data_IF_619475456536
#
_entry.id   IF_619475456536
#
_cell.length_a   1.000
_cell.length_b   1.000
_cell.length_c   1.000
_cell.angle_alpha   90.00
_cell.angle_beta   90.00
_cell.angle_gamma   90.00
#
_symmetry.space_group_name_H-M   'P 1'
#
loop_
_entity.id
_entity.type
_entity.pdbx_description
1 polymer ?
#
# COMPACT_ATOMS: atom_id res chain seq x y z
N UNK A 1 -20.04 8.28 2.43
CA UNK A 1 -20.33 7.56 0.65
C UNK A 1 -19.53 6.37 1.01
N UNK A 2 -20.53 5.57 0.79
CA UNK A 2 -20.01 3.84 0.14
C UNK A 2 -19.21 3.58 -0.98
N UNK A 3 -18.03 3.17 -0.49
CA UNK A 3 -16.55 2.89 -1.19
C UNK A 3 -16.63 1.43 -1.48
N UNK A 4 -16.28 1.05 -2.75
CA UNK A 4 -15.94 -0.40 -3.03
C UNK A 4 -14.14 -0.20 -2.89
N UNK A 5 -13.35 -1.28 -2.43
CA UNK A 5 -11.83 -1.20 -2.44
C UNK A 5 -11.19 -2.44 -3.33
N UNK A 6 -10.27 -2.39 -3.83
CA UNK A 6 -9.50 -3.15 -4.80
C UNK A 6 -7.74 -3.12 -4.45
N UNK A 7 -7.01 -3.88 -4.45
CA UNK A 7 -5.49 -3.63 -3.74
C UNK A 7 -5.01 -5.21 -4.07
N UNK A 8 -3.65 -5.27 -5.28
CA UNK A 8 -3.09 -6.21 -5.40
C UNK A 8 -1.41 -5.99 -4.39
N UNK A 9 -1.59 -6.26 -3.22
CA UNK A 9 -0.26 -6.10 -1.78
C UNK A 9 -0.82 -7.50 -1.16
N UNK A 10 0.85 -7.60 -0.73
CA UNK A 10 1.32 -8.53 0.28
C UNK A 10 -0.05 -8.35 1.50
N UNK A 11 -0.17 -7.43 2.17
CA UNK A 11 -1.29 -7.46 3.11
C UNK A 11 -2.35 -6.60 3.26
N UNK A 12 -3.45 -6.90 2.15
CA UNK A 12 -4.41 -6.74 1.76
C UNK A 12 -5.25 -5.97 2.81
N UNK A 13 -5.11 -6.46 3.88
CA UNK A 13 -6.11 -6.26 5.34
C UNK A 13 -5.67 -5.32 5.55
N UNK A 14 -4.32 -4.88 5.62
CA UNK A 14 -4.09 -3.60 6.34
C UNK A 14 -4.59 -2.61 5.64
N UNK A 15 -4.56 -2.49 4.43
CA UNK A 15 -5.45 -1.48 3.66
C UNK A 15 -6.89 -0.93 4.13
N UNK A 16 -7.13 -2.29 3.80
CA UNK A 16 -8.68 -2.14 4.41
C UNK A 16 -9.30 -1.42 5.31
N UNK A 17 -8.23 -1.92 6.61
CA UNK A 17 -8.71 -1.82 8.02
C UNK A 17 -7.98 -0.28 7.87
N UNK A 18 -7.62 0.13 7.23
CA UNK A 18 -6.80 1.34 7.54
C UNK A 18 -8.27 2.30 6.94
N UNK A 19 -8.75 2.51 5.61
CA UNK A 19 -9.83 2.78 5.28
C UNK A 19 -10.55 3.02 6.08
N UNK A 20 -11.08 1.91 7.08
CA UNK A 20 -11.91 1.60 7.77
C UNK A 20 -12.18 2.72 8.88
N UNK A 21 -10.85 2.80 9.73
CA UNK A 21 -10.40 3.70 10.64
C UNK A 21 -10.32 5.04 10.14
N UNK A 22 -10.47 5.81 8.84
CA UNK A 22 -10.55 6.97 7.84
C UNK A 22 -11.47 6.90 8.39
N UNK A 23 -13.11 5.98 8.17
CA UNK A 23 -14.41 6.40 8.34
C UNK A 23 -14.57 6.38 7.21
N UNK A 24 -14.11 5.43 6.42
CA UNK A 24 -14.61 4.80 5.25
C UNK A 24 -15.74 3.57 5.22
N UNK A 25 -17.06 3.63 4.69
CA UNK A 25 -18.05 2.60 4.73
C UNK A 25 -17.34 2.16 3.61
N UNK A 26 -16.73 0.69 3.52
CA UNK A 26 -16.84 -0.51 2.74
C UNK A 26 -17.89 -1.43 2.46
N UNK A 27 -18.01 -1.06 1.19
CA UNK A 27 -19.18 -2.19 0.79
C UNK A 27 -18.84 -3.17 0.05
N UNK A 28 -17.87 -3.58 -0.41
CA UNK A 28 -17.12 -4.16 -0.99
C UNK A 28 -15.56 -4.26 -1.52
N UNK A 29 -15.08 -4.88 -0.89
CA UNK A 29 -13.07 -5.08 -1.03
C UNK A 29 -12.59 -6.38 -2.00
N UNK A 30 -11.91 -6.35 -2.79
CA UNK A 30 -11.33 -7.12 -3.64
C UNK A 30 -9.90 -7.21 -3.50
N UNK A 31 -9.06 -8.17 -2.97
CA UNK A 31 -8.10 -8.52 -2.65
C UNK A 31 -7.63 -9.84 -3.90
N UNK A 32 -5.94 -9.12 -4.19
CA UNK A 32 -5.42 -9.53 -5.69
C UNK A 32 -4.10 -10.26 -5.06
N UNK A 33 -3.08 -11.25 -5.33
CA UNK A 33 -1.78 -11.38 -5.35
C UNK A 33 -1.24 -10.48 -4.95
N UNK A 34 0.04 -10.19 -4.77
CA UNK A 34 1.16 -9.25 -5.12
C UNK A 34 1.44 -8.92 -6.57
N UNK A 35 1.38 -8.23 -6.86
CA UNK A 35 1.90 -7.69 -8.30
C UNK A 35 1.20 -7.99 -9.18
N UNK A 36 -0.49 -8.13 -8.86
CA UNK A 36 -1.38 -8.52 -9.73
C UNK A 36 -1.31 -7.13 -11.41
N UNK A 37 -1.49 -7.75 -12.75
CA UNK A 37 -1.47 -6.45 -12.96
C UNK A 37 -2.80 -5.83 -13.77
N UNK A 38 -3.69 -6.38 -13.26
CA UNK A 38 -5.47 -6.01 -13.62
C UNK A 38 -5.75 -5.76 -14.70
N UNK A 39 -5.04 -6.81 -15.71
CA UNK A 39 -5.13 -6.65 -17.10
C UNK A 39 -6.51 -6.94 -17.53
N UNK A 40 -7.04 -7.78 -16.87
CA UNK A 40 -8.36 -8.40 -17.44
C UNK A 40 -9.70 -8.13 -15.77
N UNK A 41 -9.34 -7.20 -14.91
CA UNK A 41 -9.77 -6.83 -14.00
C UNK A 41 -10.53 -6.21 -14.59
N UNK A 42 -12.24 -5.69 -13.88
CA UNK A 42 -13.85 -5.95 -14.35
C UNK A 42 -14.15 -4.78 -13.13
N UNK A 43 -13.85 -3.51 -12.57
CA UNK A 43 -14.85 -3.23 -11.97
C UNK A 43 -16.74 -3.66 -11.50
N UNK A 44 -16.91 -4.68 -10.86
CA UNK A 44 -18.25 -4.82 -10.65
C UNK A 44 -19.00 -3.58 -10.59
N UNK A 45 -20.04 -3.35 -11.30
CA UNK A 45 -21.18 -2.32 -11.63
C UNK A 45 -21.93 -2.88 -9.75
N UNK A 46 -21.53 -1.66 -9.21
CA UNK A 46 -22.51 -1.57 -7.75
C UNK A 46 -23.00 -0.62 -8.61
N UNK A 47 -24.24 -0.09 -7.62
CA UNK A 47 -25.42 0.61 -8.09
C UNK A 47 -25.17 2.24 -7.86
N UNK A 48 -23.76 2.81 -6.85
CA UNK A 48 -23.70 3.84 -7.17
C UNK A 48 -22.19 4.18 -6.36
N UNK A 49 -21.10 2.90 -6.23
CA UNK A 49 -19.84 3.10 -5.41
C UNK A 49 -18.44 3.71 -6.26
N UNK A 50 -18.07 4.28 -5.74
CA UNK A 50 -16.49 4.55 -6.09
C UNK A 50 -15.36 4.02 -5.75
N UNK A 51 -15.03 3.40 -6.56
CA UNK A 51 -13.88 2.48 -6.60
C UNK A 51 -12.50 3.21 -6.02
N UNK A 52 -11.42 2.69 -5.09
CA UNK A 52 -10.62 3.24 -4.39
C UNK A 52 -9.43 2.08 -4.40
N UNK A 53 -8.32 1.69 -4.95
CA UNK A 53 -7.06 1.66 -4.60
C UNK A 53 -6.16 2.28 -4.02
N UNK A 54 -4.85 0.75 -3.79
CA UNK A 54 -3.64 1.75 -4.05
C UNK A 54 -2.82 2.80 -4.79
N UNK A 55 -1.55 3.06 -4.10
CA UNK A 55 -1.02 4.52 -5.59
C UNK A 55 -0.57 3.13 -6.48
N UNK A 56 0.24 2.23 -5.70
CA UNK A 56 1.08 0.95 -6.43
C UNK A 56 0.08 0.37 -7.51
N UNK A 57 -1.32 0.09 -7.22
CA UNK A 57 -2.34 -0.51 -7.88
C UNK A 57 -2.84 0.56 -8.80
N UNK A 58 -2.56 1.65 -8.62
CA UNK A 58 -2.83 2.97 -9.59
C UNK A 58 -2.10 2.70 -10.98
N UNK A 59 -1.29 2.60 -10.67
CA UNK A 59 -0.26 2.84 -12.03
C UNK A 59 -0.65 1.89 -12.91
N UNK A 60 -1.27 0.19 -12.60
CA UNK A 60 -1.66 -0.48 -13.62
C UNK A 60 -3.14 -0.40 -14.11
N UNK A 61 -4.11 -0.21 -12.70
CA UNK A 61 -5.27 0.00 -13.30
C UNK A 61 -5.43 1.73 -13.99
N UNK A 62 -5.29 2.09 -14.29
CA UNK A 62 -5.57 3.74 -14.54
C UNK A 62 -5.45 3.46 -15.75
N UNK A 63 -4.52 2.57 -16.78
CA UNK A 63 -4.69 2.38 -18.18
C UNK A 63 -6.32 1.81 -18.68
N UNK A 64 -6.82 1.36 -17.73
CA UNK A 64 -8.19 0.44 -18.39
C UNK A 64 -9.35 1.67 -17.70
N UNK A 65 -8.98 2.27 -16.11
CA UNK A 65 -10.06 2.42 -15.26
C UNK A 65 -9.39 3.88 -14.43
N UNK A 66 -9.60 5.05 -15.32
CA UNK A 66 -8.97 6.18 -14.36
C UNK A 66 -9.79 6.64 -13.70
N UNK A 67 -10.97 6.66 -13.68
CA UNK A 67 -12.33 6.56 -12.53
C UNK A 67 -11.84 5.87 -11.44
N UNK A 68 -11.07 5.02 -10.89
CA UNK A 68 -10.77 4.57 -9.53
C UNK A 68 -10.16 5.20 -8.91
N UNK A 69 -10.27 5.79 -7.79
CA UNK A 69 -9.18 6.91 -6.65
C UNK A 69 -8.02 6.13 -6.19
N UNK A 70 -6.54 6.63 -6.25
CA UNK A 70 -5.92 6.39 -5.37
C UNK A 70 -5.51 6.56 -4.29
N UNK A 71 -5.68 5.76 -3.21
CA UNK A 71 -5.48 6.36 -2.14
C UNK A 71 -4.13 6.63 -1.10
N UNK A 72 -3.78 7.41 -0.93
CA UNK A 72 -2.07 7.93 -0.65
C UNK A 72 -1.72 6.97 1.23
N UNK A 73 -0.74 6.81 1.14
CA UNK A 73 0.05 6.21 2.51
C UNK A 73 0.35 7.83 2.93
N UNK A 74 -0.21 8.07 3.77
CA UNK A 74 0.88 8.82 4.84
C UNK A 74 1.35 8.15 6.08
N UNK A 75 2.69 8.21 5.90
CA UNK A 75 3.67 7.33 7.24
C UNK A 75 3.97 8.29 7.73
N UNK A 76 3.82 8.84 8.83
CA UNK A 76 4.30 9.56 9.82
C UNK A 76 5.70 8.58 11.13
N UNK A 77 7.25 8.99 10.89
CA UNK A 77 7.89 8.52 11.93
C UNK A 77 8.55 9.11 12.93
N UNK A 78 8.63 8.53 14.46
CA UNK A 78 9.42 8.76 15.39
C UNK A 78 10.68 9.94 14.83
N UNK A 79 10.22 11.32 16.02
CA UNK A 79 11.30 11.72 15.44
C UNK A 79 12.94 11.50 15.52
N UNK A 80 12.98 10.59 16.50
CA UNK A 80 14.57 9.65 16.64
C UNK A 80 14.28 8.66 15.59
N UNK A 81 13.38 8.37 14.94
CA UNK A 81 13.98 7.36 14.00
C UNK A 81 14.99 7.12 12.95
N UNK A 82 15.24 8.44 12.37
CA UNK A 82 16.13 8.62 11.75
C UNK A 82 17.64 8.42 11.84
N UNK A 83 18.16 9.19 13.43
CA UNK A 83 19.33 8.94 13.82
C UNK A 83 19.52 7.80 14.34
N UNK A 84 18.84 6.76 14.89
CA UNK A 84 18.61 5.24 15.32
C UNK A 84 18.91 4.62 14.28
N UNK A 85 18.35 5.02 13.19
CA UNK A 85 18.17 4.17 12.44
C UNK A 85 20.06 3.93 11.49
N UNK A 86 20.48 5.47 11.37
CA UNK A 86 21.87 5.13 10.87
C UNK A 86 22.58 5.28 11.72
N UNK A 87 23.25 5.12 13.18
CA UNK A 87 23.53 4.95 13.54
C UNK A 87 23.48 3.09 14.01
N UNK A 88 22.02 2.50 13.73
CA UNK A 88 22.23 1.43 13.80
C UNK A 88 22.99 0.50 12.09
N UNK A 89 22.59 1.16 11.43
CA UNK A 89 23.60 0.21 9.90
C UNK A 89 24.82 1.05 10.08
N UNK A 90 25.68 2.42 10.87
CA UNK A 90 26.89 2.63 10.81
C UNK A 90 27.43 1.16 11.47
N UNK A 91 27.21 0.84 12.70
CA UNK A 91 27.12 -0.06 13.67
C UNK A 91 27.66 -1.28 12.91
N UNK A 92 26.66 -1.85 11.94
CA UNK A 92 26.81 -2.73 11.37
C UNK A 92 27.97 -3.20 10.56
N UNK A 93 27.68 -1.70 9.49
CA UNK A 93 28.71 -2.17 8.50
C UNK A 93 30.07 -2.01 9.33
N UNK A 94 30.51 -1.19 9.97
CA UNK A 94 31.76 -1.46 11.01
C UNK A 94 32.08 -2.22 11.51
N UNK A 95 30.95 -3.31 11.65
CA UNK A 95 30.94 -4.80 12.18
C UNK A 95 31.49 -6.03 11.20
N UNK A 96 30.92 -5.55 9.91
CA UNK A 96 30.94 -6.05 8.84
C UNK A 96 32.88 -6.42 8.60
N UNK A 97 33.05 -4.69 8.10
CA UNK A 97 34.53 -4.61 7.57
C UNK A 97 35.20 -4.95 9.02
N UNK A 98 35.61 -5.29 10.04
CA UNK A 98 35.63 -5.26 11.19
C UNK A 98 36.58 -6.86 11.11
N UNK A 99 36.06 -7.59 10.82
CA UNK A 99 36.23 -9.15 10.36
C UNK A 99 37.22 -9.77 9.35
N UNK A 100 38.18 -8.87 8.41
CA UNK A 100 38.96 -8.79 7.67
C UNK A 100 40.66 -8.14 7.90
N UNK A 101 41.02 -9.25 9.56
CA UNK A 101 42.45 -8.68 9.94
C UNK A 101 43.01 -9.94 10.97
N UNK A 102 42.73 -11.11 10.63
CA UNK A 102 43.04 -12.26 11.80
C UNK A 102 44.06 -12.97 10.85
#
# INVERSE_FOLDING_TARGET
QPLAAVCGIAKPQAFFSALELAGCELMHTEAYPDHHDFADWVPTQWPASQWVCTEKDAVKIWQSHPQVWAVPLVCELPADFWPGFIAAIESRLRSLHGSKNA
#
